data_IF_626802533462
#
_entry.id   IF_626802533462
#
_cell.length_a   1.000
_cell.length_b   1.000
_cell.length_c   1.000
_cell.angle_alpha   90.00
_cell.angle_beta   90.00
_cell.angle_gamma   90.00
#
_symmetry.space_group_name_H-M   'P 1'
#
loop_
_entity.id
_entity.type
_entity.pdbx_description
1 polymer ?
#
# COMPACT_ATOMS: atom_id res chain seq x y z
N UNK A 1 10.35 -6.56 -16.27
CA UNK A 1 10.88 -5.24 -15.77
C UNK A 1 10.64 -5.37 -14.82
N UNK A 2 11.22 -4.36 -14.31
CA UNK A 2 11.41 -4.35 -12.27
C UNK A 2 10.84 -2.83 -12.78
N UNK A 3 9.61 -2.54 -11.75
CA UNK A 3 8.90 -1.45 -11.60
C UNK A 3 9.21 -0.72 -9.91
N UNK A 4 9.74 0.19 -9.46
CA UNK A 4 9.80 1.08 -8.57
C UNK A 4 9.14 1.93 -7.92
N UNK A 5 8.20 2.02 -6.88
CA UNK A 5 7.25 3.34 -6.97
C UNK A 5 7.43 4.01 -5.00
N UNK A 6 7.48 4.62 -4.48
CA UNK A 6 7.19 5.16 -3.50
C UNK A 6 6.27 6.04 -3.38
N UNK A 7 5.33 5.87 -1.87
CA UNK A 7 4.10 7.06 -1.41
C UNK A 7 4.40 6.72 0.10
N UNK A 8 3.83 8.67 -0.01
CA UNK A 8 4.04 9.03 1.45
C UNK A 8 2.31 9.68 1.47
N UNK A 9 2.85 9.51 3.16
CA UNK A 9 1.29 10.43 4.09
C UNK A 9 2.52 11.04 5.08
N UNK A 10 2.35 12.28 5.01
CA UNK A 10 2.85 13.97 5.42
C UNK A 10 2.59 13.82 7.01
N UNK A 11 1.52 13.14 7.24
CA UNK A 11 0.44 12.94 8.33
C UNK A 11 -0.11 12.30 8.47
N UNK A 12 -1.24 11.71 9.85
CA UNK A 12 -2.55 11.34 9.72
C UNK A 12 -3.13 11.35 8.58
N UNK A 13 -3.23 10.23 7.43
CA UNK A 13 -4.10 10.37 6.64
C UNK A 13 -4.18 9.10 5.97
N UNK A 14 -4.62 8.89 4.73
CA UNK A 14 -4.78 7.85 3.40
C UNK A 14 -4.12 7.88 2.50
N UNK A 15 -2.98 7.49 1.68
CA UNK A 15 -2.79 7.80 0.10
C UNK A 15 -3.72 8.20 -0.88
N UNK A 16 -3.17 8.04 -2.23
CA UNK A 16 -4.06 8.36 -3.19
C UNK A 16 -3.76 6.55 -3.37
N UNK A 17 -4.71 5.64 -4.18
CA UNK A 17 -4.62 4.98 -4.81
C UNK A 17 -3.70 4.58 -5.31
N UNK A 18 -2.48 3.56 -5.44
CA UNK A 18 -1.45 3.45 -6.61
C UNK A 18 -1.71 1.80 -7.55
N UNK A 19 -1.73 2.44 -8.87
CA UNK A 19 -2.43 0.88 -9.70
C UNK A 19 -1.16 -0.10 -9.59
N UNK A 20 -1.30 -0.87 -9.29
CA UNK A 20 -0.11 -2.61 -9.58
C UNK A 20 -0.62 -3.31 -10.56
N UNK A 21 -1.49 -2.76 -11.40
CA UNK A 21 -2.06 -3.84 -12.53
C UNK A 21 -0.89 -4.00 -13.30
N UNK A 22 -1.18 -5.93 -13.60
CA UNK A 22 0.00 -6.41 -13.95
C UNK A 22 0.80 -6.97 -13.17
N UNK A 23 1.43 -6.49 -12.28
CA UNK A 23 2.57 -7.04 -11.65
C UNK A 23 2.16 -8.74 -11.04
N UNK A 24 2.75 -9.64 -10.99
CA UNK A 24 2.74 -10.62 -10.72
C UNK A 24 3.18 -11.15 -9.30
N UNK A 25 4.40 -10.63 -8.83
CA UNK A 25 4.98 -10.16 -7.58
C UNK A 25 4.94 -9.18 -7.23
N UNK A 26 4.52 -8.87 -6.58
CA UNK A 26 4.93 -7.44 -5.54
C UNK A 26 5.55 -7.26 -3.99
N UNK A 27 6.56 -6.72 -3.83
CA UNK A 27 6.81 -6.54 -2.39
C UNK A 27 6.37 -5.36 -2.09
N UNK A 28 5.91 -5.06 -0.77
CA UNK A 28 5.67 -4.16 -0.15
C UNK A 28 6.29 -3.91 1.26
N UNK A 29 6.77 -2.45 0.82
CA UNK A 29 7.91 -2.02 2.17
C UNK A 29 6.74 -0.64 2.85
N UNK A 30 6.58 -1.03 4.50
CA UNK A 30 5.59 0.02 4.88
C UNK A 30 6.48 0.44 6.19
N UNK A 31 6.81 1.87 6.20
CA UNK A 31 7.76 2.65 6.95
C UNK A 31 7.06 4.03 7.96
N UNK A 32 6.69 3.58 8.99
CA UNK A 32 6.01 4.94 9.69
C UNK A 32 7.42 5.36 10.00
N UNK A 33 7.48 6.57 10.11
CA UNK A 33 8.52 7.76 10.46
C UNK A 33 8.87 7.96 12.18
N UNK A 34 8.10 7.49 13.12
CA UNK A 34 8.41 7.40 14.32
C UNK A 34 7.69 6.22 14.87
N UNK A 35 7.88 5.33 16.17
CA UNK A 35 7.35 4.61 16.99
C UNK A 35 5.99 4.55 17.27
N UNK A 36 5.92 5.79 17.76
CA UNK A 36 4.37 6.48 17.70
C UNK A 36 3.61 6.52 17.34
N UNK A 37 3.96 6.37 15.63
CA UNK A 37 2.95 6.00 14.21
C UNK A 37 2.70 4.56 14.19
N UNK A 38 1.25 4.36 13.38
CA UNK A 38 0.61 3.56 13.02
C UNK A 38 0.60 3.80 11.46
N UNK A 39 1.01 2.92 10.88
CA UNK A 39 1.14 2.36 9.42
C UNK A 39 0.56 1.29 9.31
N UNK A 40 -0.38 1.50 7.63
CA UNK A 40 -0.68 -0.38 6.95
C UNK A 40 -0.36 0.06 5.79
N UNK A 41 -0.23 -1.36 4.95
CA UNK A 41 -0.63 -1.47 3.44
C UNK A 41 -2.19 -1.54 3.48
N UNK A 42 -2.99 -1.41 2.78
CA UNK A 42 -4.63 -1.66 2.12
C UNK A 42 -3.91 -1.58 0.67
N UNK A 43 -5.12 -2.72 0.35
CA UNK A 43 -5.00 -3.22 -1.14
C UNK A 43 -6.28 -3.72 -1.89
N UNK A 44 -6.61 -3.41 -2.72
CA UNK A 44 -8.13 -3.43 -3.60
C UNK A 44 -8.13 -4.65 -4.55
N UNK A 45 -9.22 -5.38 -4.78
CA UNK A 45 -8.92 -6.23 -5.46
C UNK A 45 -10.03 -6.23 -6.30
N UNK A 46 -11.03 -4.62 -6.23
CA UNK A 46 -11.81 -4.20 -7.12
C UNK A 46 -11.58 -3.72 -8.99
N UNK A 47 -12.64 -3.24 -9.20
CA UNK A 47 -11.95 -2.70 -10.70
C UNK A 47 -11.62 -1.48 -10.93
N UNK A 48 -10.84 -0.73 -11.68
CA UNK A 48 -9.99 0.31 -11.53
C UNK A 48 -11.32 1.48 -11.80
N UNK A 49 -12.14 1.49 -12.13
CA UNK A 49 -13.48 2.12 -12.03
C UNK A 49 -13.83 2.78 -10.77
N UNK A 50 -14.40 1.24 -10.24
CA UNK A 50 -14.49 1.37 -8.66
C UNK A 50 -13.51 2.25 -7.91
N UNK A 51 -12.69 1.96 -8.02
CA UNK A 51 -11.17 2.66 -7.19
C UNK A 51 -11.34 4.22 -7.61
N UNK A 52 -11.55 5.16 -9.10
CA UNK A 52 -11.67 5.66 -9.35
C UNK A 52 -12.60 6.71 -8.90
N UNK A 53 -14.26 5.99 -8.72
CA UNK A 53 -15.61 6.25 -8.26
C UNK A 53 -15.54 6.19 -6.81
N UNK A 54 -14.15 5.81 -5.92
CA UNK A 54 -14.53 6.04 -4.90
C UNK A 54 -14.96 4.73 -3.95
N UNK A 55 -15.68 3.69 -4.83
CA UNK A 55 -16.50 2.51 -3.99
C UNK A 55 -15.91 1.15 -3.72
N UNK A 56 -14.79 0.95 -4.51
CA UNK A 56 -13.55 0.11 -4.23
C UNK A 56 -13.78 0.08 -2.13
N UNK A 57 -13.69 -2.02 -2.32
CA UNK A 57 -13.24 -2.37 -1.20
C UNK A 57 -11.55 -2.39 -0.89
N UNK A 58 -11.53 -1.50 0.32
CA UNK A 58 -10.19 -2.25 0.70
C UNK A 58 -10.51 -2.60 2.07
N UNK A 59 -8.98 -3.78 1.55
CA UNK A 59 -9.00 -4.94 2.36
C UNK A 59 -7.00 -4.31 3.44
N UNK A 60 -6.90 -4.38 4.73
CA UNK A 60 -6.03 -4.56 5.01
C UNK A 60 -4.88 -5.65 5.16
N UNK A 61 -3.75 -5.11 5.13
CA UNK A 61 -2.59 -6.24 4.53
C UNK A 61 -2.30 -7.27 5.99
N UNK A 62 -2.00 -8.48 5.57
CA UNK A 62 -2.00 -9.01 6.58
C UNK A 62 -1.10 -8.42 7.97
N UNK A 63 0.22 -7.89 7.86
CA UNK A 63 0.61 -7.43 8.71
C UNK A 63 0.06 -6.05 9.58
N UNK A 64 -0.71 -5.94 9.08
CA UNK A 64 -2.11 -4.95 9.82
C UNK A 64 -1.18 -3.63 10.34
N UNK A 65 -1.95 -2.91 11.22
CA UNK A 65 -0.86 -1.82 11.85
C UNK A 65 0.69 -2.29 12.54
N UNK A 66 1.54 -1.52 11.50
CA UNK A 66 2.76 -1.69 11.78
C UNK A 66 3.39 -0.34 13.01
N UNK A 67 4.35 -0.09 13.61
CA UNK A 67 5.03 0.85 14.27
C UNK A 67 6.80 0.80 13.91
N UNK A 68 6.81 -0.42 13.27
CA UNK A 68 8.33 -0.60 13.09
C UNK A 68 8.27 -0.73 11.67
N UNK A 69 9.23 -0.74 10.43
CA UNK A 69 9.48 -1.03 9.22
C UNK A 69 9.16 -2.31 8.90
N UNK A 70 8.49 -2.82 8.15
CA UNK A 70 7.92 -4.15 7.99
C UNK A 70 7.74 -4.34 5.89
N UNK A 71 8.28 -5.36 5.56
CA UNK A 71 8.35 -5.76 4.57
C UNK A 71 7.45 -7.09 4.29
N UNK A 72 6.90 -7.27 3.10
CA UNK A 72 6.19 -9.04 3.01
C UNK A 72 5.79 -8.28 1.23
N UNK A 73 5.33 -9.73 0.90
CA UNK A 73 5.21 -9.75 -0.91
C UNK A 73 3.22 -10.12 -0.33
N UNK A 74 2.80 -9.22 -1.41
CA UNK A 74 1.48 -9.95 -2.52
C UNK A 74 2.16 -10.58 -3.04
N UNK A 75 1.01 -11.72 -3.15
CA UNK A 75 0.90 -13.01 -4.20
C UNK A 75 -0.06 -13.38 -4.85
N UNK A 76 -1.00 -12.19 -4.68
CA UNK A 76 -2.03 -12.22 -5.30
C UNK A 76 -2.29 -11.31 -6.46
N UNK A 77 -3.31 -11.60 -7.14
CA UNK A 77 -3.54 -10.36 -8.06
C UNK A 77 -4.17 -9.32 -7.06
N UNK A 78 -3.46 -8.09 -7.00
CA UNK A 78 -4.36 -6.66 -6.35
C UNK A 78 -4.34 -5.82 -7.43
N UNK A 79 -5.58 -4.96 -7.57
CA UNK A 79 -5.83 -3.72 -8.92
C UNK A 79 -4.27 -2.56 -8.20
N UNK A 80 -4.88 -2.41 -6.68
CA UNK A 80 -4.38 -1.52 -6.24
C UNK A 80 -3.56 -1.54 -5.07
N UNK A 81 -2.53 -0.44 -4.31
CA UNK A 81 -2.61 -0.67 -2.94
C UNK A 81 -2.59 0.99 -2.55
N UNK A 82 -2.73 1.05 -1.14
CA UNK A 82 -2.50 2.71 -0.74
C UNK A 82 -2.24 2.35 1.18
N UNK A 83 -1.22 3.56 1.53
CA UNK A 83 -1.04 3.74 2.60
C UNK A 83 -1.85 4.45 3.77
N UNK A 84 -2.13 3.93 4.90
CA UNK A 84 -2.90 4.56 5.84
C UNK A 84 -2.16 4.48 6.63
N UNK A 85 -2.06 5.49 7.81
CA UNK A 85 -1.33 5.68 9.04
C UNK A 85 -1.52 6.69 10.05
N UNK A 86 -1.48 6.33 11.25
CA UNK A 86 -1.93 7.46 12.12
C UNK A 86 -0.77 8.75 12.57
N UNK A 87 0.28 8.78 11.24
CA UNK A 87 1.49 10.21 11.58
C UNK A 87 2.28 9.80 10.11
N UNK A 88 3.21 10.43 9.67
CA UNK A 88 3.93 10.58 8.76
C UNK A 88 4.78 9.14 8.44
N UNK A 89 4.77 8.56 7.54
CA UNK A 89 5.20 7.10 6.73
C UNK A 89 4.99 6.70 5.41
N UNK A 90 5.93 5.85 4.64
CA UNK A 90 6.49 6.02 3.87
C UNK A 90 6.14 4.39 3.63
N UNK A 91 5.43 4.24 2.15
CA UNK A 91 5.36 2.89 1.57
C UNK A 91 5.89 2.35 -0.17
N UNK A 92 6.75 1.77 0.45
CA UNK A 92 8.36 1.03 -1.11
C UNK A 92 7.23 0.73 -1.91
N UNK A 93 7.20 0.27 -2.93
CA UNK A 93 6.22 -0.87 -3.68
C UNK A 93 7.61 -1.45 -4.94
N UNK A 94 7.89 -2.75 -5.15
CA UNK A 94 8.78 -3.36 -6.20
C UNK A 94 7.57 -4.15 -6.35
N UNK A 95 7.58 -4.30 -7.64
CA UNK A 95 6.57 -5.46 -8.91
C UNK A 95 7.67 -5.76 -9.73
N UNK A 96 7.24 -6.84 -10.37
CA UNK A 96 7.66 -7.21 -11.89
C UNK A 96 6.93 -8.08 -12.68
N UNK A 97 6.67 -6.98 -13.81
CA UNK A 97 5.83 -7.54 -15.17
C UNK A 97 6.36 -8.83 -15.45
#
# INVERSE_FOLDING_TARGET
MISHMSVSVAEAGVSDPTYILGFRETTISVIPASADALAKCQYSTSSRKAIQDGSATWIDWPKGNISLPATDVILFRATAVRLQATGAAVMEIIGSE
#
